data_IF_255715264215
#
_entry.id   IF_255715264215
#
_cell.length_a   1.000
_cell.length_b   1.000
_cell.length_c   1.000
_cell.angle_alpha   90.00
_cell.angle_beta   90.00
_cell.angle_gamma   90.00
#
_symmetry.space_group_name_H-M   'P 1'
#
loop_
_entity.id
_entity.type
_entity.pdbx_description
1 polymer ?
#
# COMPACT_ATOMS: atom_id res chain seq x y z
N UNK A 1 2.46 26.49 -2.07
CA UNK A 1 0.53 26.36 -2.21
C UNK A 1 0.43 26.48 -3.72
N UNK A 2 0.85 25.69 -4.74
CA UNK A 2 -0.07 25.78 -6.11
C UNK A 2 -1.22 25.17 -5.80
N UNK A 3 -3.10 25.73 -5.92
CA UNK A 3 -4.02 25.40 -6.56
C UNK A 3 -3.90 25.50 -7.90
N UNK A 4 -2.96 24.36 -8.45
CA UNK A 4 -3.59 23.98 -9.92
C UNK A 4 -4.50 22.60 -9.39
N UNK A 5 -5.27 22.23 -10.30
CA UNK A 5 -6.10 20.97 -10.57
C UNK A 5 -5.50 20.43 -11.11
N UNK A 6 -4.09 19.75 -10.63
CA UNK A 6 -3.50 18.91 -11.16
C UNK A 6 -4.65 17.49 -12.57
N UNK A 7 -4.27 17.72 -13.21
CA UNK A 7 -5.26 16.78 -14.34
C UNK A 7 -5.76 15.88 -14.58
N UNK A 8 -6.81 15.58 -13.47
CA UNK A 8 -7.40 14.21 -12.79
C UNK A 8 -7.60 13.44 -14.07
N UNK A 9 -6.68 12.22 -14.65
CA UNK A 9 -7.60 11.66 -15.76
C UNK A 9 -7.98 9.76 -15.10
N UNK A 10 -9.44 9.50 -14.97
CA UNK A 10 -9.68 8.10 -14.82
C UNK A 10 -8.76 7.06 -15.94
N UNK A 11 -7.90 6.79 -15.21
CA UNK A 11 -7.13 5.43 -16.12
C UNK A 11 -8.31 3.95 -16.38
N UNK A 12 -8.59 4.07 -15.57
CA UNK A 12 -9.59 2.01 -15.25
C UNK A 12 -10.55 2.36 -14.46
N UNK A 13 -11.56 1.41 -14.36
CA UNK A 13 -12.39 1.23 -13.79
C UNK A 13 -12.49 -0.33 -13.26
N UNK A 14 -13.65 -0.62 -12.22
CA UNK A 14 -14.46 -1.74 -12.38
C UNK A 14 -13.63 -2.62 -10.90
N UNK A 15 -13.13 -2.46 -10.41
CA UNK A 15 -12.21 -2.49 -9.05
C UNK A 15 -13.54 -2.14 -8.04
N UNK A 16 -13.30 -3.35 -7.04
CA UNK A 16 -14.38 -3.30 -5.78
C UNK A 16 -13.25 -2.31 -4.54
N UNK A 17 -12.52 -3.01 -3.92
CA UNK A 17 -11.35 -1.98 -3.32
C UNK A 17 -10.23 -1.89 -3.57
N UNK A 18 -9.36 -1.17 -4.38
CA UNK A 18 -8.14 -1.36 -5.37
C UNK A 18 -7.24 -1.02 -3.95
N UNK A 19 -6.36 -1.92 -3.74
CA UNK A 19 -4.83 -2.08 -3.00
C UNK A 19 -3.38 -2.25 -3.94
N UNK A 20 -2.50 -1.89 -3.34
CA UNK A 20 -1.30 -1.83 -3.98
C UNK A 20 -0.58 -2.09 -5.39
N UNK A 21 -1.11 -1.15 -5.73
CA UNK A 21 -0.77 -0.66 -6.99
C UNK A 21 0.32 -0.63 -7.62
N UNK A 22 0.94 -1.42 -8.78
CA UNK A 22 2.50 -1.08 -9.29
C UNK A 22 2.53 -0.60 -10.36
N UNK A 23 3.34 -0.17 -10.79
CA UNK A 23 3.56 -0.16 -12.41
C UNK A 23 4.83 -0.68 -12.08
N UNK A 24 4.95 -1.26 -13.88
CA UNK A 24 6.06 -2.58 -13.97
C UNK A 24 6.06 -3.11 -15.21
N UNK A 25 7.23 -2.80 -16.03
CA UNK A 25 6.81 -3.48 -17.47
C UNK A 25 5.75 -2.33 -18.79
N UNK A 26 5.79 -0.97 -18.32
CA UNK A 26 4.92 -0.37 -18.75
C UNK A 26 3.43 -0.80 -18.55
N UNK A 27 3.21 -1.98 -17.92
CA UNK A 27 1.52 -2.16 -17.45
C UNK A 27 1.50 -1.66 -15.74
N UNK A 28 0.10 -1.52 -15.52
CA UNK A 28 -0.32 -1.00 -14.23
C UNK A 28 -0.74 -2.79 -13.94
N UNK A 29 -0.56 -3.09 -12.79
CA UNK A 29 -0.95 -3.51 -12.03
C UNK A 29 -1.60 -3.21 -10.49
N UNK A 30 -2.77 -4.00 -9.51
CA UNK A 30 -3.19 -3.80 -8.71
C UNK A 30 -4.19 -4.85 -7.97
N UNK A 31 -3.87 -5.01 -7.14
CA UNK A 31 -4.82 -6.42 -6.48
C UNK A 31 -6.07 -5.66 -5.92
N UNK A 32 -7.19 -6.37 -5.82
CA UNK A 32 -8.52 -6.15 -5.43
C UNK A 32 -9.31 -7.10 -4.56
N UNK A 33 -8.47 -7.10 -3.07
CA UNK A 33 -9.02 -8.17 -2.24
C UNK A 33 -10.57 -8.43 -1.91
N UNK A 34 -11.34 -7.71 -1.99
CA UNK A 34 -13.02 -7.34 -1.94
C UNK A 34 -13.42 -7.68 -2.94
N UNK A 35 -13.20 -7.65 -4.38
CA UNK A 35 -13.06 -7.93 -5.20
C UNK A 35 -12.67 -9.95 -5.96
N UNK A 36 -12.25 -9.96 -5.30
CA UNK A 36 -11.57 -11.00 -5.13
C UNK A 36 -10.33 -11.74 -6.74
N UNK A 37 -9.88 -10.52 -7.12
CA UNK A 37 -9.09 -9.99 -7.94
C UNK A 37 -7.39 -9.62 -8.54
N UNK A 38 -6.89 -9.91 -9.26
CA UNK A 38 -6.11 -9.06 -9.95
C UNK A 38 -5.87 -8.70 -10.64
N UNK A 39 -5.96 -7.00 -10.76
CA UNK A 39 -6.03 -6.42 -12.12
C UNK A 39 -4.89 -6.08 -12.41
N UNK A 40 -4.70 -6.18 -14.26
CA UNK A 40 -3.95 -5.56 -14.90
C UNK A 40 -3.96 -5.24 -16.23
N UNK A 41 -3.06 -4.84 -17.08
CA UNK A 41 -3.24 -3.94 -18.39
C UNK A 41 -1.95 -4.80 -19.18
N UNK A 42 -1.41 -5.42 -18.68
CA UNK A 42 -0.16 -6.16 -19.28
C UNK A 42 -0.23 -6.91 -20.71
N UNK A 43 -1.87 -7.48 -20.88
CA UNK A 43 -2.24 -7.90 -21.46
C UNK A 43 -2.30 -6.82 -22.92
N UNK A 44 -2.42 -5.78 -22.78
CA UNK A 44 -2.97 -4.36 -23.43
C UNK A 44 -4.41 -3.83 -23.50
N UNK A 45 -5.35 -4.25 -22.46
CA UNK A 45 -6.58 -4.10 -21.80
C UNK A 45 -6.50 -4.42 -20.71
N UNK A 46 -6.89 -3.33 -19.82
CA UNK A 46 -7.19 -3.60 -18.58
C UNK A 46 -8.43 -4.44 -18.22
N UNK A 47 -8.16 -5.73 -17.44
CA UNK A 47 -8.72 -7.01 -16.99
C UNK A 47 -8.26 -7.28 -15.68
N UNK A 48 -9.62 -7.78 -15.23
CA UNK A 48 -9.60 -8.39 -13.58
C UNK A 48 -9.13 -10.08 -13.71
N UNK A 49 -8.31 -10.62 -13.38
CA UNK A 49 -7.98 -12.12 -12.99
C UNK A 49 -8.81 -12.86 -11.81
N UNK A 50 -9.48 -13.77 -11.91
CA UNK A 50 -10.06 -13.99 -10.71
C UNK A 50 -9.26 -14.84 -9.90
N UNK A 51 -9.30 -14.56 -8.58
CA UNK A 51 -8.01 -15.13 -7.70
C UNK A 51 -8.78 -15.94 -6.67
N UNK A 52 -8.52 -17.04 -6.17
CA UNK A 52 -8.94 -18.05 -5.26
C UNK A 52 -8.95 -17.15 -4.00
N UNK A 53 -7.32 -17.04 -4.21
CA UNK A 53 -6.98 -16.21 -2.79
C UNK A 53 -6.58 -15.39 -2.42
N UNK A 54 -7.27 -14.36 -1.74
CA UNK A 54 -7.37 -12.65 -1.82
C UNK A 54 -5.31 -12.39 -1.77
N UNK A 55 -5.37 -11.85 -2.63
CA UNK A 55 -4.22 -10.59 -2.13
C UNK A 55 -4.51 -9.53 -1.79
N UNK A 56 -3.43 -8.66 -1.37
CA UNK A 56 -3.52 -7.52 -0.56
C UNK A 56 -2.46 -6.73 -1.11
N UNK A 57 -1.28 -6.43 -0.61
CA UNK A 57 -0.16 -5.41 -1.31
C UNK A 57 0.91 -6.44 -2.44
N UNK A 58 1.31 -5.51 -3.53
CA UNK A 58 1.96 -6.56 -4.38
C UNK A 58 3.64 -5.73 -4.32
N UNK A 59 4.27 -6.37 -5.00
CA UNK A 59 5.59 -6.19 -5.05
C UNK A 59 6.40 -6.65 -6.53
N UNK A 60 7.37 -6.08 -7.03
CA UNK A 60 7.77 -6.78 -8.38
C UNK A 60 9.44 -7.43 -7.73
N UNK A 61 9.97 -8.67 -7.78
CA UNK A 61 11.15 -8.41 -7.25
C UNK A 61 11.93 -8.06 -8.12
N UNK A 62 13.08 -8.42 -7.39
CA UNK A 62 14.30 -7.88 -8.72
C UNK A 62 14.80 -8.58 -9.86
N UNK A 63 14.07 -10.00 -9.78
CA UNK A 63 14.13 -10.41 -11.36
C UNK A 63 12.84 -10.74 -12.06
N UNK A 64 12.00 -9.77 -11.63
CA UNK A 64 10.56 -9.78 -12.54
C UNK A 64 9.39 -10.35 -11.98
N UNK A 65 9.28 -11.07 -11.09
CA UNK A 65 8.26 -11.81 -10.40
C UNK A 65 7.38 -10.98 -9.59
N UNK A 66 6.24 -11.32 -10.12
CA UNK A 66 4.99 -10.46 -9.37
C UNK A 66 4.76 -11.41 -8.11
N UNK A 67 5.60 -10.36 -6.90
CA UNK A 67 4.55 -11.30 -5.08
C UNK A 67 3.62 -10.13 -4.93
N UNK A 68 2.95 -11.09 -3.96
CA UNK A 68 1.74 -10.73 -3.31
C UNK A 68 1.78 -10.93 -1.63
N UNK A 69 1.30 -10.00 -1.05
CA UNK A 69 0.81 -10.73 0.20
C UNK A 69 -0.61 -11.15 0.42
N UNK A 70 -0.44 -12.42 0.65
CA UNK A 70 -1.90 -13.84 0.55
C UNK A 70 -2.52 -13.38 2.13
N UNK A 71 -3.59 -12.34 2.21
CA UNK A 71 -3.94 -11.52 3.46
C UNK A 71 -4.55 -12.64 4.59
N UNK A 72 -5.09 -13.29 4.12
CA UNK A 72 -5.62 -14.60 4.94
C UNK A 72 -5.41 -15.65 5.20
N UNK A 73 -4.18 -15.68 4.61
CA UNK A 73 -3.78 -17.13 4.72
C UNK A 73 -1.87 -17.23 5.10
N UNK A 74 -1.73 -15.86 5.60
CA UNK A 74 -0.13 -15.39 6.30
C UNK A 74 0.92 -16.20 5.61
N UNK A 75 0.35 -16.13 4.19
CA UNK A 75 1.88 -16.36 3.62
C UNK A 75 2.04 -15.21 2.17
N UNK A 76 3.32 -15.50 1.71
CA UNK A 76 3.80 -14.43 0.66
C UNK A 76 3.19 -15.62 -0.86
N UNK A 77 3.07 -14.90 -1.63
CA UNK A 77 3.26 -15.66 -3.08
C UNK A 77 3.54 -14.83 -3.92
N UNK A 78 3.98 -16.04 -5.42
CA UNK A 78 4.34 -15.57 -6.48
C UNK A 78 3.78 -16.11 -7.41
N UNK A 79 2.70 -15.15 -8.57
CA UNK A 79 2.13 -15.14 -9.50
C UNK A 79 2.89 -16.05 -10.85
N UNK A 80 1.88 -16.96 -10.87
CA UNK A 80 1.97 -17.81 -12.23
C UNK A 80 1.65 -17.77 -13.28
N UNK A 81 0.77 -17.06 -13.59
CA UNK A 81 0.43 -16.56 -14.38
C UNK A 81 -1.38 -16.82 -14.19
N UNK A 82 -1.86 -17.60 -13.25
CA UNK A 82 -2.86 -18.15 -13.26
C UNK A 82 -3.60 -17.71 -11.30
N UNK A 83 -2.63 -17.96 -10.32
CA UNK A 83 -2.61 -17.64 -8.97
C UNK A 83 -1.61 -17.09 -8.49
N UNK A 84 -1.59 -17.10 -7.18
CA UNK A 84 -0.58 -17.36 -6.25
C UNK A 84 0.23 -17.94 -5.59
N UNK A 85 1.24 -18.92 -6.32
CA UNK A 85 1.95 -19.89 -5.29
C UNK A 85 2.84 -19.55 -4.31
N UNK A 86 2.59 -20.74 -3.32
CA UNK A 86 3.75 -19.78 -2.43
C UNK A 86 5.07 -19.79 -2.28
N UNK A 87 5.58 -18.26 -1.73
CA UNK A 87 6.96 -18.43 -1.58
C UNK A 87 7.30 -17.98 -0.04
N UNK A 88 6.67 -17.75 1.06
CA UNK A 88 7.21 -17.99 2.37
C UNK A 88 5.61 -17.84 3.05
N UNK A 89 6.15 -19.03 4.14
CA UNK A 89 5.10 -18.83 5.14
C UNK A 89 5.03 -17.99 6.13
N UNK A 90 4.24 -17.04 6.79
CA UNK A 90 4.22 -16.33 7.90
C UNK A 90 3.43 -16.85 8.91
N UNK A 91 2.64 -17.93 9.03
CA UNK A 91 1.80 -18.10 10.15
C UNK A 91 2.66 -18.11 11.37
N UNK A 92 3.46 -18.68 11.65
CA UNK A 92 4.33 -18.95 12.91
C UNK A 92 5.14 -16.95 13.19
N UNK A 93 4.70 -16.21 12.53
CA UNK A 93 4.95 -14.81 12.80
C UNK A 93 4.01 -13.83 12.87
N UNK A 94 3.30 -14.09 11.87
CA UNK A 94 1.76 -13.22 11.83
C UNK A 94 0.51 -13.40 12.78
N UNK A 95 -0.10 -12.30 13.22
CA UNK A 95 -0.67 -11.83 14.15
C UNK A 95 -2.02 -11.73 13.90
N UNK A 96 -2.35 -11.28 12.67
CA UNK A 96 -3.26 -10.82 12.18
C UNK A 96 -3.64 -10.50 10.42
N UNK A 97 -3.98 -10.81 9.27
CA UNK A 97 -4.16 -10.17 8.27
C UNK A 97 -3.09 -9.85 7.25
N UNK A 98 -2.32 -9.79 6.51
CA UNK A 98 -1.40 -9.30 5.89
C UNK A 98 -1.81 -7.92 5.47
N UNK A 99 -1.32 -6.94 4.81
CA UNK A 99 -1.60 -5.36 4.53
C UNK A 99 -0.49 -5.37 3.06
N UNK A 100 0.32 -4.03 2.71
CA UNK A 100 0.61 -4.08 2.08
C UNK A 100 2.30 -4.33 2.05
N UNK A 101 3.21 -4.42 0.62
CA UNK A 101 4.06 -4.83 0.99
C UNK A 101 5.24 -4.25 0.28
N UNK A 102 6.60 -4.06 0.32
CA UNK A 102 7.87 -3.27 -0.38
C UNK A 102 9.08 -4.08 -0.23
N UNK A 103 10.21 -4.24 -1.32
CA UNK A 103 10.89 -5.36 -1.41
C UNK A 103 12.31 -4.00 -1.66
N UNK A 104 13.49 -4.72 -0.76
CA UNK A 104 15.02 -3.95 -0.51
C UNK A 104 15.44 -4.56 -2.18
N UNK A 105 16.40 -3.94 -2.19
CA UNK A 105 17.24 -4.10 -3.56
C UNK A 105 18.08 -5.40 -3.33
N UNK A 106 18.08 -6.13 -2.50
CA UNK A 106 18.29 -7.65 -2.31
C UNK A 106 17.54 -8.63 -2.66
N UNK A 107 15.98 -8.03 -2.58
CA UNK A 107 14.94 -9.31 -3.14
C UNK A 107 14.64 -9.49 -1.43
N UNK A 108 14.80 -8.76 -0.51
CA UNK A 108 13.82 -9.39 0.69
C UNK A 108 12.73 -8.54 0.88
N UNK A 109 11.98 -8.71 1.28
CA UNK A 109 10.30 -8.43 1.31
C UNK A 109 10.07 -7.73 2.90
N UNK A 110 9.55 -6.17 3.25
CA UNK A 110 8.79 -6.38 4.57
C UNK A 110 7.26 -6.01 3.86
N UNK A 111 6.53 -7.01 5.35
CA UNK A 111 5.51 -7.25 4.68
C UNK A 111 4.64 -6.85 6.21
N UNK A 112 3.49 -5.91 6.21
CA UNK A 112 3.10 -5.58 7.62
C UNK A 112 2.20 -6.59 7.56
N UNK A 113 1.92 -6.82 9.17
CA UNK A 113 0.50 -7.62 9.68
C UNK A 113 0.35 -6.69 9.99
N UNK A 114 -1.30 -6.30 10.23
CA UNK A 114 -2.39 -6.00 10.72
C UNK A 114 -2.49 -5.91 12.13
N UNK A 115 -2.53 -6.88 12.59
CA UNK A 115 -2.48 -7.60 13.97
C UNK A 115 -4.01 -7.90 14.24
N UNK A 116 -5.01 -7.41 13.47
CA UNK A 116 -6.51 -7.81 13.64
C UNK A 116 -7.06 -7.79 12.95
N UNK A 117 -8.38 -8.53 12.63
CA UNK A 117 -9.21 -8.12 11.03
C UNK A 117 -10.39 -7.10 11.86
N UNK A 118 -10.57 -6.07 11.39
CA UNK A 118 -10.87 -4.41 12.02
C UNK A 118 -12.91 -4.63 11.20
N UNK A 119 -12.65 -5.47 10.16
CA UNK A 119 -14.02 -5.53 9.49
C UNK A 119 -14.84 -6.26 9.72
N UNK A 120 -13.89 -7.31 10.76
CA UNK A 120 -14.81 -8.29 11.17
C UNK A 120 -14.70 -7.97 12.82
N UNK A 121 -14.65 -6.70 13.31
CA UNK A 121 -14.85 -6.37 14.57
C UNK A 121 -13.94 -6.96 15.63
N UNK A 122 -12.86 -7.47 15.19
CA UNK A 122 -12.26 -8.09 15.83
C UNK A 122 -11.31 -7.18 17.54
N UNK A 123 -11.22 -7.26 18.34
CA UNK A 123 -10.51 -6.49 19.32
C UNK A 123 -9.37 -5.65 18.50
N UNK A 124 -9.11 -4.53 18.77
CA UNK A 124 -7.68 -3.95 18.02
C UNK A 124 -6.75 -4.71 18.99
N UNK A 125 -5.36 -4.81 18.24
CA UNK A 125 -4.01 -5.13 18.57
C UNK A 125 -2.74 -4.69 17.89
N UNK A 126 -2.05 -3.93 17.95
CA UNK A 126 -0.72 -3.43 17.43
C UNK A 126 -0.42 -4.75 16.75
N UNK A 127 0.12 -3.86 15.39
CA UNK A 127 0.56 -5.22 14.38
C UNK A 127 1.82 -5.24 14.35
N UNK A 128 2.84 -5.33 12.69
CA UNK A 128 3.98 -5.69 13.31
C UNK A 128 4.42 -5.79 11.70
N UNK A 129 6.27 -5.66 11.03
CA UNK A 129 6.27 -5.32 10.33
C UNK A 129 7.39 -7.20 10.32
N UNK A 130 7.22 -7.62 9.22
CA UNK A 130 7.56 -8.96 8.97
C UNK A 130 8.76 -8.53 7.78
N UNK A 131 9.90 -9.16 7.84
CA UNK A 131 10.58 -9.40 7.28
C UNK A 131 10.94 -10.97 6.33
N UNK A 132 10.86 -10.82 5.07
CA UNK A 132 10.90 -12.32 4.44
C UNK A 132 12.10 -11.90 3.37
N UNK A 133 13.37 -12.67 4.09
CA UNK A 133 14.48 -13.06 2.75
C UNK A 133 14.19 -13.53 1.78
N UNK A 134 15.27 -13.66 0.80
CA UNK A 134 15.33 -13.75 -0.83
C UNK A 134 15.34 -15.10 -1.24
N UNK A 135 15.63 -15.89 0.04
CA UNK A 135 15.42 -17.31 0.31
C UNK A 135 14.04 -17.93 1.10
N UNK A 136 12.95 -17.01 1.51
CA UNK A 136 11.79 -17.25 2.07
C UNK A 136 11.86 -17.50 3.44
N UNK A 137 12.53 -17.45 3.83
CA UNK A 137 12.98 -17.40 5.62
C UNK A 137 11.93 -16.02 5.79
N UNK A 138 11.50 -16.01 7.33
CA UNK A 138 10.65 -14.79 7.68
C UNK A 138 10.75 -14.75 9.42
N UNK A 139 10.85 -13.21 9.37
CA UNK A 139 11.49 -12.78 10.78
C UNK A 139 10.15 -11.76 11.55
N UNK A 140 10.09 -11.38 12.44
CA UNK A 140 9.97 -10.05 12.70
C UNK A 140 9.96 -8.89 13.47
N UNK A 141 10.45 -7.89 12.56
CA UNK A 141 11.55 -6.90 11.92
C UNK A 141 10.88 -5.38 12.77
N UNK A 142 9.75 -6.07 13.09
CA UNK A 142 9.50 -4.40 14.38
C UNK A 142 8.18 -4.67 14.69
N UNK A 143 7.68 -4.91 16.08
CA UNK A 143 6.18 -4.34 16.89
C UNK A 143 5.49 -2.87 17.42
N UNK A 144 4.73 -3.82 17.43
CA UNK A 144 3.52 -2.26 18.32
C UNK A 144 3.55 -0.91 17.15
N UNK A 145 3.28 -1.42 16.23
CA UNK A 145 2.83 -0.64 15.11
C UNK A 145 1.31 -0.32 15.26
N UNK A 146 0.70 0.81 15.19
CA UNK A 146 -1.13 1.09 15.65
C UNK A 146 -1.42 0.81 13.95
N UNK A 147 -2.18 -0.45 13.31
CA UNK A 147 -2.90 -0.82 12.08
C UNK A 147 -1.86 -0.43 10.94
N UNK A 148 -0.77 -1.00 10.75
CA UNK A 148 0.17 -1.01 9.98
C UNK A 148 -0.41 -0.84 8.84
N UNK A 149 -0.07 -0.27 7.61
CA UNK A 149 -0.88 0.21 6.47
C UNK A 149 0.68 0.49 5.29
N UNK A 150 0.36 0.91 4.12
CA UNK A 150 1.23 1.31 3.20
C UNK A 150 2.74 1.50 3.93
N UNK A 151 3.77 0.63 2.65
CA UNK A 151 4.84 0.99 3.29
C UNK A 151 5.64 0.95 2.27
N UNK A 152 7.20 1.69 2.28
CA UNK A 152 7.84 2.37 1.44
C UNK A 152 9.37 2.22 1.55
N UNK A 153 10.30 1.85 1.08
CA UNK A 153 11.38 2.06 1.44
C UNK A 153 12.16 3.35 -0.07
N UNK A 154 12.92 4.28 1.43
CA UNK A 154 13.05 5.35 0.62
C UNK A 154 15.10 5.71 1.20
N UNK A 155 15.42 6.81 0.50
CA UNK A 155 16.58 6.81 0.65
C UNK A 155 17.46 6.00 0.08
N UNK A 156 17.61 5.55 -0.78
CA UNK A 156 18.42 4.74 -1.80
C UNK A 156 18.34 3.49 -1.03
N UNK A 157 17.25 3.19 -0.33
CA UNK A 157 17.10 1.51 0.69
C UNK A 157 17.99 1.38 1.62
N UNK A 158 17.63 2.64 3.06
CA UNK A 158 18.39 2.62 3.77
C UNK A 158 17.34 2.98 4.77
N UNK A 159 15.85 3.93 4.53
CA UNK A 159 15.14 4.03 5.78
C UNK A 159 13.76 3.34 4.70
N UNK A 160 13.41 2.33 5.82
CA UNK A 160 11.66 1.96 5.60
C UNK A 160 11.04 3.03 6.34
N UNK A 161 9.57 3.62 5.69
CA UNK A 161 8.86 4.30 6.06
C UNK A 161 7.72 3.36 6.15
N UNK A 162 6.65 3.17 7.14
CA UNK A 162 5.10 2.69 7.81
C UNK A 162 4.52 3.53 8.03
N UNK A 163 3.23 3.39 7.15
CA UNK A 163 1.97 4.19 7.45
C UNK A 163 1.36 3.12 8.77
N UNK A 164 0.86 4.50 9.93
CA UNK A 164 0.36 3.60 11.18
C UNK A 164 -1.36 4.08 11.40
N UNK A 165 -2.19 3.99 10.35
CA UNK A 165 -3.28 4.17 10.12
C UNK A 165 -3.74 5.44 11.38
N UNK A 166 -4.10 4.59 12.90
CA UNK A 166 -4.84 5.17 13.80
C UNK A 166 -3.89 6.06 14.53
N UNK A 167 -3.07 6.23 14.42
CA UNK A 167 -2.43 7.35 14.96
C UNK A 167 -1.96 8.31 13.65
N UNK A 168 -2.34 7.92 12.63
CA UNK A 168 -2.58 9.30 11.68
C UNK A 168 -1.09 9.99 11.25
N UNK A 169 0.04 8.92 10.97
CA UNK A 169 1.39 9.22 10.97
C UNK A 169 2.06 8.38 10.47
N UNK A 170 3.27 8.61 9.46
CA UNK A 170 4.32 8.01 9.30
C UNK A 170 5.28 7.61 9.88
N UNK A 171 5.90 6.54 10.16
CA UNK A 171 7.09 6.10 10.94
C UNK A 171 8.23 5.81 10.35
N UNK A 172 9.56 6.10 10.47
CA UNK A 172 10.17 5.35 9.99
C UNK A 172 11.68 4.40 10.91
N UNK A 173 12.50 3.67 10.01
CA UNK A 173 13.34 2.58 10.73
C UNK A 173 14.38 3.16 9.45
N UNK A 174 15.36 2.83 10.22
CA UNK A 174 16.88 2.60 9.70
C UNK A 174 17.06 0.86 9.17
N UNK A 175 17.48 0.90 7.96
CA UNK A 175 17.64 -0.44 7.30
C UNK A 175 19.10 -0.45 7.33
N UNK A 176 19.68 -1.60 7.92
CA UNK A 176 20.84 -2.59 7.54
C UNK A 176 21.40 -2.95 6.58
N UNK A 177 22.63 -3.46 6.56
CA UNK A 177 23.03 -4.68 4.96
C UNK A 177 22.28 -5.67 4.96
N UNK A 178 21.84 -5.94 5.97
CA UNK A 178 21.47 -7.78 6.22
C UNK A 178 19.70 -7.69 6.30
N UNK A 179 19.17 -5.89 6.15
CA UNK A 179 17.69 -5.85 5.92
C UNK A 179 16.87 -5.65 7.59
N UNK A 180 17.69 -5.59 8.77
CA UNK A 180 17.33 -5.23 9.97
C UNK A 180 16.73 -3.98 10.16
N UNK A 181 16.03 -3.48 11.23
CA UNK A 181 15.15 -2.58 11.47
C UNK A 181 15.88 -1.76 12.54
N UNK A 182 16.31 -0.38 12.68
CA UNK A 182 16.52 0.32 13.80
C UNK A 182 16.18 1.61 14.09
N UNK A 183 16.17 2.47 15.11
CA UNK A 183 15.83 3.99 15.43
C UNK A 183 14.60 4.25 14.56
N UNK A 184 13.67 3.56 15.51
CA UNK A 184 11.98 3.98 14.85
C UNK A 184 12.15 5.11 15.31
N UNK A 185 11.55 6.02 14.47
CA UNK A 185 10.67 7.50 14.95
C UNK A 185 9.98 7.73 13.92
N UNK A 186 8.99 8.90 14.35
CA UNK A 186 8.03 9.65 13.76
C UNK A 186 8.82 9.89 12.23
N UNK A 187 8.20 10.14 11.39
CA UNK A 187 8.79 10.23 9.91
C UNK A 187 7.91 11.77 9.44
N UNK A 188 6.78 11.41 9.65
CA UNK A 188 5.06 12.53 9.37
C UNK A 188 4.07 12.40 10.84
N UNK A 189 4.15 13.78 11.53
CA UNK A 189 3.00 13.77 11.85
C UNK A 189 1.82 14.26 10.94
N UNK A 190 0.60 13.37 10.40
CA UNK A 190 0.14 13.86 9.21
C UNK A 190 -1.12 14.27 9.41
N UNK A 191 -1.65 14.48 10.99
CA UNK A 191 -2.76 14.78 11.68
C UNK A 191 -2.43 16.29 11.71
N UNK A 192 -1.15 16.80 12.01
CA UNK A 192 -0.57 18.13 12.46
C UNK A 192 -0.03 19.22 10.87
N UNK A 193 0.38 17.75 9.73
CA UNK A 193 0.76 18.51 8.39
C UNK A 193 -0.24 18.50 7.44
N UNK A 194 -1.09 17.87 7.65
CA UNK A 194 -2.27 17.00 6.64
C UNK A 194 -3.49 17.78 7.15
N UNK A 195 -4.57 16.74 7.92
CA UNK A 195 -5.20 17.48 8.93
C UNK A 195 -5.65 16.21 9.82
N UNK A 196 -6.31 16.52 10.69
CA UNK A 196 -7.37 15.58 11.78
C UNK A 196 -7.76 14.29 11.42
N UNK A 197 -7.99 14.57 10.17
CA UNK A 197 -8.68 13.32 9.56
C UNK A 197 -7.96 12.38 8.94
N UNK A 198 -6.81 13.11 8.50
CA UNK A 198 -5.71 11.66 7.46
C UNK A 198 -5.25 10.65 8.13
N UNK A 199 -5.96 9.79 7.56
CA UNK A 199 -5.95 8.43 8.13
C UNK A 199 -5.00 7.47 6.87
N UNK A 200 -3.61 7.36 7.40
CA UNK A 200 -2.42 7.05 6.22
C UNK A 200 -3.12 5.89 5.48
N UNK A 201 -2.95 5.34 4.56
CA UNK A 201 -3.82 3.83 3.89
C UNK A 201 -2.16 3.38 3.05
N UNK A 202 -2.25 3.10 1.47
CA UNK A 202 -1.19 2.84 0.56
C UNK A 202 -0.05 4.35 0.31
N UNK A 203 1.04 3.98 0.30
CA UNK A 203 2.11 4.79 0.11
C UNK A 203 3.07 4.51 -0.62
N UNK A 204 3.90 5.35 -1.47
CA UNK A 204 5.01 5.00 -2.05
C UNK A 204 5.84 6.08 -2.20
N UNK A 205 7.41 5.44 -2.37
CA UNK A 205 8.41 6.24 -2.67
C UNK A 205 8.11 7.84 -3.62
N UNK A 206 8.33 9.13 -3.29
CA UNK A 206 8.59 9.87 -4.05
C UNK A 206 9.55 10.36 -4.86
N UNK A 207 9.81 10.65 -6.11
CA UNK A 207 11.31 10.69 -6.85
C UNK A 207 12.35 11.63 -6.12
N UNK A 208 11.60 12.49 -5.21
CA UNK A 208 12.61 13.72 -4.69
C UNK A 208 13.20 13.23 -3.00
N UNK A 209 13.02 12.05 -2.59
CA UNK A 209 13.21 11.19 -1.22
C UNK A 209 11.82 11.46 -0.71
N UNK A 210 11.21 12.03 -0.54
CA UNK A 210 9.82 11.90 0.12
C UNK A 210 9.01 10.56 -0.09
N UNK A 211 7.93 11.21 0.73
CA UNK A 211 6.73 9.93 0.25
C UNK A 211 5.29 10.57 0.07
N UNK A 212 4.77 9.54 -1.09
CA UNK A 212 3.38 9.83 -1.26
C UNK A 212 2.53 9.05 -0.08
N UNK A 213 1.58 9.84 -0.12
CA UNK A 213 0.43 8.90 0.82
C UNK A 213 -1.23 9.25 0.68
N UNK A 214 -1.66 8.23 0.62
CA UNK A 214 -2.85 8.28 0.07
C UNK A 214 -3.66 8.35 2.03
N UNK A 215 -4.73 9.28 2.42
CA UNK A 215 -5.03 9.89 3.53
C UNK A 215 -6.36 9.85 3.08
N UNK A 216 -6.42 8.22 3.60
CA UNK A 216 -8.19 7.85 3.39
C UNK A 216 -9.39 8.98 3.61
N UNK A 217 -9.22 9.33 5.02
CA UNK A 217 -10.64 10.20 5.50
C UNK A 217 -10.17 11.69 5.19
N UNK A 218 -9.50 12.19 4.83
CA UNK A 218 -8.99 13.18 4.42
C UNK A 218 -9.01 13.81 2.87
N UNK A 219 -10.00 12.90 2.22
CA UNK A 219 -9.92 13.33 1.28
C UNK A 219 -8.73 13.37 0.25
N UNK A 220 -7.12 13.06 0.45
CA UNK A 220 -6.05 13.88 -0.06
C UNK A 220 -4.84 12.72 -0.51
N UNK A 221 -4.41 12.50 -1.51
CA UNK A 221 -3.01 12.06 -1.54
C UNK A 221 -2.25 13.31 -1.47
N UNK A 222 -1.07 13.04 -0.26
CA UNK A 222 -0.31 13.92 0.40
C UNK A 222 1.19 13.63 -0.10
N UNK A 223 1.80 14.40 -0.58
CA UNK A 223 3.61 14.36 -0.75
C UNK A 223 4.05 15.24 0.75
N UNK A 224 4.77 14.23 1.23
CA UNK A 224 5.58 14.65 2.36
C UNK A 224 7.02 13.86 2.32
N UNK A 225 8.09 15.44 3.28
CA UNK A 225 9.23 14.96 3.14
C UNK A 225 9.82 15.05 4.47
N UNK A 226 9.89 14.21 5.76
CA UNK A 226 9.61 14.06 7.17
C UNK A 226 8.40 15.07 7.55
N UNK A 227 9.03 16.09 8.01
CA UNK A 227 7.81 16.95 8.92
C UNK A 227 7.21 18.15 7.75
N UNK A 228 7.95 18.39 6.69
CA UNK A 228 7.63 18.96 5.72
C UNK A 228 6.49 18.51 4.31
N UNK A 229 5.14 19.48 4.66
CA UNK A 229 4.20 19.11 3.74
C UNK A 229 4.80 19.38 2.28
N UNK A 230 4.95 18.81 1.13
CA UNK A 230 5.62 19.43 -0.50
C UNK A 230 4.40 19.66 -0.87
N UNK A 231 3.76 18.80 -0.75
CA UNK A 231 1.93 19.03 -1.80
C UNK A 231 0.99 18.19 -1.38
N UNK A 232 -0.47 18.52 -1.73
CA UNK A 232 -1.33 17.69 -1.94
C UNK A 232 -2.50 17.99 -2.91
N UNK A 233 -2.80 16.72 -3.29
CA UNK A 233 -3.95 16.69 -4.23
C UNK A 233 -5.17 16.11 -3.58
N UNK A 234 -6.21 16.98 -4.47
CA UNK A 234 -7.73 16.20 -3.59
C UNK A 234 -8.31 15.68 -4.52
N UNK A 235 -9.03 14.61 -3.74
CA UNK A 235 -9.93 13.50 -4.31
C UNK A 235 -11.66 13.66 -4.32
N UNK A 236 -11.58 15.02 -4.18
CA UNK A 236 -13.01 15.85 -4.01
C UNK A 236 -13.58 14.73 -3.02
N UNK A 237 -14.58 14.20 -3.58
CA UNK A 237 -15.83 13.16 -2.27
C UNK A 237 -15.07 11.97 -2.17
N UNK A 238 -13.92 11.30 -3.59
CA UNK A 238 -13.56 10.34 -3.44
C UNK A 238 -12.33 9.77 -2.40
N UNK A 239 -12.50 8.27 -1.70
CA UNK A 239 -11.54 8.44 -0.84
C UNK A 239 -9.89 7.60 -1.39
N UNK A 240 -9.03 8.23 -1.29
CA UNK A 240 -7.94 7.47 -2.14
C UNK A 240 -7.55 6.36 -0.72
N UNK A 241 -7.14 5.08 -1.77
CA UNK A 241 -6.95 3.68 -1.07
C UNK A 241 -5.34 3.60 -0.47
N UNK A 242 -4.81 3.63 -2.31
CA UNK A 242 -3.29 3.10 -2.56
C UNK A 242 -2.69 3.89 -3.42
N UNK A 243 -1.29 4.33 -3.44
CA UNK A 243 -1.02 5.26 -4.77
C UNK A 243 0.54 4.36 -5.37
N UNK A 244 0.90 4.55 -6.52
CA UNK A 244 2.50 4.15 -6.48
C UNK A 244 2.73 5.21 -7.88
N UNK A 245 3.95 5.71 -7.57
CA UNK A 245 5.20 6.42 -9.02
C UNK A 245 5.24 5.42 -10.01
N UNK A 246 4.84 5.80 -10.98
CA UNK A 246 5.84 5.12 -12.64
C UNK A 246 6.90 6.27 -13.01
N UNK A 247 8.03 5.18 -12.36
CA UNK A 247 9.17 6.17 -12.68
C UNK A 247 9.79 6.64 -13.80
N UNK A 248 9.03 6.12 -15.09
CA UNK A 248 9.91 6.52 -16.59
C UNK A 248 9.14 7.58 -16.57
N UNK A 249 7.84 7.97 -16.22
CA UNK A 249 7.02 8.97 -16.86
C UNK A 249 6.79 10.41 -15.55
N UNK A 250 6.87 9.44 -14.50
CA UNK A 250 6.83 10.86 -13.35
C UNK A 250 5.74 10.70 -13.12
N UNK A 251 4.54 10.34 -13.27
CA UNK A 251 2.63 10.24 -12.79
C UNK A 251 2.72 9.63 -11.99
N UNK A 252 1.61 9.96 -11.23
CA UNK A 252 1.26 9.06 -9.81
C UNK A 252 -0.09 8.51 -9.92
N UNK A 253 -0.22 7.19 -10.12
CA UNK A 253 -1.29 6.09 -10.00
C UNK A 253 -2.02 6.24 -8.43
N UNK A 254 -3.18 6.41 -8.48
CA UNK A 254 -3.76 6.00 -6.90
C UNK A 254 -5.16 5.12 -7.47
N UNK A 255 -5.18 4.37 -6.63
CA UNK A 255 -6.80 3.61 -6.66
C UNK A 255 -7.72 4.10 -5.43
N UNK A 256 -8.80 4.90 -5.48
CA UNK A 256 -9.82 5.86 -5.21
C UNK A 256 -11.30 5.05 -5.15
N UNK A 257 -11.56 5.06 -4.23
CA UNK A 257 -12.93 4.56 -3.88
C UNK A 257 -13.93 5.60 -4.01
N UNK A 258 -15.26 4.96 -4.32
CA UNK A 258 -16.23 5.84 -4.61
C UNK A 258 -17.53 5.01 -3.91
N UNK A 259 -18.34 5.77 -3.13
CA UNK A 259 -18.88 5.30 -1.68
C UNK A 259 -20.59 5.47 -2.08
N UNK A 260 -20.86 6.59 -3.08
CA UNK A 260 -22.24 6.70 -3.16
C UNK A 260 -22.55 7.79 -2.27
N UNK A 261 -22.11 8.28 -1.06
CA UNK A 261 -22.13 8.93 -0.20
C UNK A 261 -22.41 8.12 0.78
N UNK A 262 -21.91 7.41 0.95
CA UNK A 262 -21.90 6.04 2.28
C UNK A 262 -20.78 6.83 3.06
N UNK A 263 -20.14 6.18 4.53
CA UNK A 263 -19.12 6.77 5.43
C UNK A 263 -18.39 4.95 4.90
N UNK A 264 -17.72 5.56 4.45
CA UNK A 264 -16.06 4.40 3.75
C UNK A 264 -16.74 2.77 4.54
N UNK A 265 -16.50 3.40 5.85
CA UNK A 265 -16.53 1.12 6.44
C UNK A 265 -18.10 0.60 6.15
N UNK A 266 -18.89 1.33 5.77
CA UNK A 266 -20.36 1.51 6.36
C UNK A 266 -20.37 0.81 4.57
N UNK A 267 -20.00 1.51 3.89
CA UNK A 267 -19.77 1.02 2.66
C UNK A 267 -19.38 -0.58 2.20
N UNK A 268 -17.90 -0.14 2.57
CA UNK A 268 -17.46 -1.69 2.37
C UNK A 268 -18.02 -2.68 3.37
N UNK A 269 -18.56 -2.91 4.61
CA UNK A 269 -19.06 -3.88 4.99
C UNK A 269 -20.29 -3.93 4.35
N UNK A 270 -21.24 -3.39 3.32
CA UNK A 270 -22.28 -3.79 2.33
C UNK A 270 -21.97 -4.15 1.61
N UNK A 271 -20.67 -3.85 1.35
CA UNK A 271 -19.89 -4.25 -0.40
C UNK A 271 -20.55 -2.94 -1.84
N UNK A 272 -20.93 -1.88 -1.40
CA UNK A 272 -21.29 -1.12 -2.15
C UNK A 272 -20.06 0.06 -2.20
N UNK A 273 -18.95 -0.63 -2.35
CA UNK A 273 -17.63 0.22 -3.09
C UNK A 273 -17.50 0.05 -4.01
N UNK A 274 -17.26 1.30 -4.86
CA UNK A 274 -16.28 0.84 -6.37
C UNK A 274 -15.44 1.71 -6.20
N UNK A 275 -14.33 0.65 -7.23
CA UNK A 275 -13.11 2.01 -7.17
C UNK A 275 -12.52 2.13 -8.39
N UNK A 276 -12.04 3.07 -8.82
CA UNK A 276 -11.39 3.56 -10.31
C UNK A 276 -9.62 3.57 -9.74
N UNK A 277 -8.88 3.51 -10.77
CA UNK A 277 -7.63 4.21 -10.87
C UNK A 277 -8.06 5.29 -11.64
N UNK A 278 -6.74 6.44 -11.09
CA UNK A 278 -7.07 8.26 -11.43
C UNK A 278 -5.22 7.76 -11.61
N UNK A 279 -4.93 8.99 -12.33
CA UNK A 279 -3.27 9.64 -12.58
C UNK A 279 -3.33 10.53 -12.49
N UNK A 280 -2.80 11.33 -11.80
CA UNK A 280 -1.80 12.66 -11.61
C UNK A 280 -1.03 13.07 -12.08
N UNK A 281 -0.57 14.17 -12.99
CA UNK A 281 1.08 14.60 -13.05
C UNK A 281 1.30 15.76 -11.68
N UNK A 282 2.71 14.83 -11.41
CA UNK A 282 3.08 15.59 -10.10
C UNK A 282 4.82 16.31 -10.30
#
# INVERSE_FOLDING_TARGET
MRRGDSAVTTYAKGLTWGEGPRRHGGALWASDPQGGKLWTDAGGTWEGLALESQSNGLWFLPDGRLAAAIQRECRVGIWDGTGFGEYADLHAVATGPLGDMVGDSRGGLYVDDVGYAAHLGEEPKPGRIVYVTPAGDSVVAAEGIEFPNGIAVIDDGRTLVVAETWLQRLIAFDIDREGALSNRRTYSDLREVVSPEARPDGICAAADGGVWVSTLHAHKLAHVRGADLVDTIDTGDAFPIACCLDADTGRLYATVAHTGGLPVMEAIAQKQVQSTVEVFEV
#
